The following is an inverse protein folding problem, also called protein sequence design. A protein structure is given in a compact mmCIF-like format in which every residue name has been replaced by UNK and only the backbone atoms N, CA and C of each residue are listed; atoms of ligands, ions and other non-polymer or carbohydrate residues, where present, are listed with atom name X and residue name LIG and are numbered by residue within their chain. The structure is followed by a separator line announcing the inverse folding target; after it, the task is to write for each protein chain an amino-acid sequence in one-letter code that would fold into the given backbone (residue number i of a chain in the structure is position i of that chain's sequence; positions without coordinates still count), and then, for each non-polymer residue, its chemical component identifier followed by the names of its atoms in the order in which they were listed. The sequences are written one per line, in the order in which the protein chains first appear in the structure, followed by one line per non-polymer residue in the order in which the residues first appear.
data_IF_733794812773
#
_entry.id   IF_733794812773
#
_cell.length_a   1.000
_cell.length_b   1.000
_cell.length_c   1.000
_cell.angle_alpha   90.00
_cell.angle_beta   90.00
_cell.angle_gamma   90.00
#
_symmetry.space_group_name_H-M   'P 1'
#
loop_
_entity.id
_entity.type
_entity.pdbx_description
1 polymer ?
#
# COMPACT_ATOMS: atom_id res chain seq x y z
N UNK A 1 11.15 9.41 7.72
CA UNK A 1 10.74 9.50 6.73
C UNK A 1 11.27 9.90 5.60
N UNK A 2 11.09 9.47 4.52
CA UNK A 2 11.64 9.25 2.85
C UNK A 2 13.37 8.93 3.41
N UNK A 3 14.31 8.63 2.42
CA UNK A 3 13.87 8.48 1.20
C UNK A 3 12.65 8.16 0.33
N UNK A 4 12.38 7.92 -1.03
CA UNK A 4 11.11 7.32 -1.19
C UNK A 4 11.89 7.40 -2.99
N UNK A 5 11.67 8.34 -3.91
CA UNK A 5 12.49 8.21 -5.22
C UNK A 5 13.83 8.60 -4.90
N UNK A 6 14.66 7.50 -5.93
CA UNK A 6 16.12 8.21 -6.56
C UNK A 6 16.08 9.25 -7.36
N UNK A 7 16.80 10.20 -7.39
CA UNK A 7 17.23 11.40 -8.23
C UNK A 7 17.75 10.75 -9.83
N UNK A 8 18.87 9.70 -9.69
CA UNK A 8 19.28 9.51 -11.22
C UNK A 8 19.39 7.81 -10.75
N UNK A 9 19.65 7.52 -12.44
CA UNK A 9 19.75 6.19 -11.95
C UNK A 9 20.96 5.22 -11.76
N UNK A 10 22.09 6.58 -10.96
CA UNK A 10 23.01 5.73 -10.57
C UNK A 10 23.24 6.19 -9.36
N UNK A 11 22.13 6.59 -8.26
CA UNK A 11 21.71 6.57 -7.10
C UNK A 11 22.06 5.54 -6.32
N UNK A 12 21.98 5.17 -4.95
CA UNK A 12 22.47 4.34 -4.50
C UNK A 12 20.72 4.02 -3.59
N UNK A 13 20.72 2.65 -3.15
CA UNK A 13 19.53 2.13 -2.56
C UNK A 13 19.81 3.56 -0.88
N UNK A 14 20.56 3.99 -0.30
CA UNK A 14 20.60 5.51 0.40
C UNK A 14 19.67 6.31 -0.06
N UNK A 15 19.26 6.67 -1.44
CA UNK A 15 18.88 7.81 -2.07
C UNK A 15 17.02 7.43 -2.58
N UNK A 16 16.83 6.09 -2.27
CA UNK A 16 15.70 5.83 -2.40
C UNK A 16 15.44 4.93 -1.44
N UNK A 17 14.29 4.66 -1.80
CA UNK A 17 13.43 3.97 -0.47
C UNK A 17 13.26 2.13 -0.99
N UNK A 18 12.05 1.48 -0.55
CA UNK A 18 11.92 0.22 -0.84
C UNK A 18 10.48 -0.16 -1.74
N UNK A 19 10.71 -0.97 -2.37
CA UNK A 19 9.68 -1.54 -3.21
C UNK A 19 9.16 -2.99 -3.28
N UNK A 20 7.64 -3.24 -3.45
CA UNK A 20 7.16 -4.60 -2.49
C UNK A 20 6.79 -5.63 -4.07
N UNK A 21 6.80 -6.64 -4.17
CA UNK A 21 6.78 -7.09 -5.20
C UNK A 21 6.90 -8.39 -4.95
N UNK A 22 5.65 -9.23 -5.51
CA UNK A 22 5.96 -10.80 -5.22
C UNK A 22 6.27 -11.60 -3.84
N UNK A 23 6.15 -10.87 -2.84
CA UNK A 23 6.32 -11.05 -1.54
C UNK A 23 7.55 -10.74 -1.05
N UNK A 24 8.89 -9.95 -1.65
CA UNK A 24 9.72 -9.98 -1.74
C UNK A 24 9.86 -8.44 -1.88
N UNK A 25 11.06 -8.01 -0.96
CA UNK A 25 11.80 -6.24 -0.65
C UNK A 25 12.80 -5.93 -1.68
N UNK A 26 12.59 -5.01 -2.75
CA UNK A 26 13.63 -4.64 -3.00
C UNK A 26 14.05 -2.91 -2.86
N UNK A 27 15.11 -2.86 -2.75
CA UNK A 27 15.92 -1.43 -2.71
C UNK A 27 15.72 -0.65 -4.01
N UNK A 28 14.87 0.61 -4.08
CA UNK A 28 14.76 1.63 -5.42
C UNK A 28 15.59 2.11 -5.48
N UNK A 29 16.96 1.75 -6.33
CA UNK A 29 18.04 2.47 -6.26
C UNK A 29 18.07 2.74 -7.88
N UNK A 30 18.66 3.86 -8.34
CA UNK A 30 18.66 4.09 -9.49
C UNK A 30 18.86 2.42 -10.66
N UNK A 31 19.88 1.64 -10.04
CA UNK A 31 19.57 0.14 -11.15
C UNK A 31 18.52 -0.42 -11.38
N UNK A 32 17.36 -0.18 -10.01
CA UNK A 32 16.35 -0.99 -9.70
C UNK A 32 15.51 0.15 -10.98
N UNK A 33 15.51 1.12 -10.88
CA UNK A 33 14.95 1.75 -11.27
C UNK A 33 14.96 1.57 -13.56
N UNK A 34 16.36 1.95 -13.46
CA UNK A 34 16.58 1.49 -14.48
C UNK A 34 16.86 -0.18 -15.16
N UNK A 35 16.30 -0.99 -14.62
CA UNK A 35 15.79 -2.23 -14.70
C UNK A 35 14.51 -2.63 -14.90
N UNK A 36 13.36 -1.35 -14.77
CA UNK A 36 11.97 -2.08 -14.51
C UNK A 36 11.70 -2.76 -16.08
N UNK A 37 11.93 -2.59 -16.98
CA UNK A 37 11.65 -3.19 -17.94
C UNK A 37 12.10 -4.56 -18.20
N UNK A 38 12.97 -4.99 -17.62
CA UNK A 38 13.20 -5.97 -17.58
C UNK A 38 12.70 -7.05 -16.94
N UNK A 39 12.58 -6.05 -15.48
CA UNK A 39 11.92 -7.07 -14.24
C UNK A 39 10.34 -7.15 -14.70
N UNK A 40 9.47 -6.03 -15.06
CA UNK A 40 8.56 -6.50 -15.38
C UNK A 40 8.02 -6.85 -16.73
N UNK A 41 9.19 -7.71 -17.24
CA UNK A 41 9.25 -7.85 -19.11
C UNK A 41 7.85 -7.09 -19.71
N UNK A 42 8.27 -5.94 -19.79
CA UNK A 42 7.43 -4.81 -20.63
C UNK A 42 7.91 -3.97 -20.39
N UNK A 43 8.65 -3.12 -21.95
CA UNK A 43 9.10 -2.14 -22.43
C UNK A 43 8.79 -0.91 -22.76
N UNK A 44 7.59 -0.87 -21.52
CA UNK A 44 6.98 0.24 -21.59
C UNK A 44 7.24 1.23 -20.77
N UNK A 45 7.60 0.46 -19.68
CA UNK A 45 8.37 0.88 -18.68
C UNK A 45 9.79 1.66 -18.86
N UNK A 46 9.90 3.26 -18.44
CA UNK A 46 11.08 3.96 -19.35
C UNK A 46 10.68 4.85 -18.18
N UNK A 47 11.37 5.09 -17.03
CA UNK A 47 10.89 6.50 -15.82
C UNK A 47 12.09 7.46 -15.83
N UNK A 48 13.11 7.20 -16.60
CA UNK A 48 14.04 8.19 -16.83
C UNK A 48 14.36 9.00 -18.51
N UNK A 49 15.50 9.86 -18.13
CA UNK A 49 15.59 10.85 -19.28
C UNK A 49 17.23 10.58 -19.74
N UNK A 50 17.15 10.85 -20.91
CA UNK A 50 18.35 10.64 -21.53
C UNK A 50 19.64 10.99 -21.02
N UNK A 51 19.62 11.79 -19.90
CA UNK A 51 20.65 12.08 -18.98
C UNK A 51 20.67 11.09 -17.75
N UNK A 52 19.58 10.12 -17.59
CA UNK A 52 19.64 9.45 -16.59
C UNK A 52 18.70 9.84 -15.41
N UNK A 53 18.27 11.52 -15.64
CA UNK A 53 17.47 11.81 -14.44
C UNK A 53 16.48 10.84 -14.36
N UNK A 54 15.68 10.21 -12.95
CA UNK A 54 14.61 9.95 -12.98
C UNK A 54 13.20 11.14 -13.22
N UNK A 55 12.33 10.58 -13.76
CA UNK A 55 10.84 11.43 -13.61
C UNK A 55 10.40 11.19 -12.20
N UNK A 56 10.37 12.27 -11.30
CA UNK A 56 9.87 12.48 -10.00
C UNK A 56 8.78 13.36 -9.50
N UNK A 57 7.71 13.00 -9.34
CA UNK A 57 6.58 13.79 -8.78
C UNK A 57 6.78 15.35 -8.19
N UNK A 58 6.69 16.24 -8.56
CA UNK A 58 7.89 17.49 -7.56
C UNK A 58 6.49 18.94 -6.72
N UNK A 59 5.49 18.50 -7.30
CA UNK A 59 4.31 19.66 -6.96
C UNK A 59 3.17 18.36 -5.48
N UNK A 60 2.74 19.03 -4.99
CA UNK A 60 1.92 18.66 -4.44
C UNK A 60 0.38 18.25 -5.20
N UNK A 61 0.42 18.76 -6.40
CA UNK A 61 -0.87 18.13 -7.44
C UNK A 61 -0.28 17.14 -8.43
N UNK A 62 0.71 17.11 -8.60
CA UNK A 62 1.35 15.86 -9.31
C UNK A 62 1.33 14.93 -8.46
N UNK A 63 1.60 14.90 -7.02
CA UNK A 63 1.59 13.81 -5.86
C UNK A 63 0.24 13.22 -5.92
N UNK A 64 -1.00 14.14 -5.85
CA UNK A 64 -2.27 13.96 -6.07
C UNK A 64 -2.34 13.40 -7.29
N UNK A 65 -2.11 13.54 -8.42
CA UNK A 65 -3.02 13.17 -9.77
C UNK A 65 -1.63 11.90 -10.25
N UNK A 66 -0.97 11.67 -9.68
CA UNK A 66 -0.27 10.35 -9.38
C UNK A 66 -0.69 9.56 -8.77
N UNK A 67 -0.65 9.66 -7.14
CA UNK A 67 -0.96 8.77 -6.35
C UNK A 67 -2.47 8.19 -6.33
N UNK A 68 -3.47 8.82 -7.22
CA UNK A 68 -4.69 8.11 -7.25
C UNK A 68 -4.96 6.72 -8.24
N UNK A 69 -6.63 6.29 -8.15
CA UNK A 69 -6.86 5.53 -8.79
C UNK A 69 -7.02 5.33 -10.35
N UNK A 70 -6.96 6.52 -10.90
CA UNK A 70 -7.05 7.15 -12.15
C UNK A 70 -5.92 7.80 -12.47
N UNK A 71 -4.88 7.62 -12.91
CA UNK A 71 -3.67 8.07 -13.11
C UNK A 71 -3.75 8.38 -14.35
N UNK A 72 -3.26 9.87 -14.61
CA UNK A 72 -3.44 10.50 -15.91
C UNK A 72 -2.15 9.67 -16.99
N UNK A 73 -2.35 9.86 -18.35
CA UNK A 73 -1.27 9.47 -18.88
C UNK A 73 -0.09 10.12 -18.89
N UNK A 74 0.08 11.17 -18.62
CA UNK A 74 1.12 12.67 -18.54
C UNK A 74 1.87 12.26 -17.17
N UNK A 75 1.21 11.30 -15.93
CA UNK A 75 2.28 10.47 -15.04
C UNK A 75 2.47 9.11 -15.31
N UNK A 76 2.44 9.04 -16.31
CA UNK A 76 2.99 7.24 -17.27
C UNK A 76 4.37 7.34 -16.67
N UNK A 77 5.18 6.56 -16.23
CA UNK A 77 6.48 6.26 -15.95
C UNK A 77 7.46 7.05 -14.81
N UNK A 78 6.57 7.90 -13.93
CA UNK A 78 7.03 8.57 -12.79
C UNK A 78 7.12 7.53 -11.59
N UNK A 79 8.05 7.92 -10.94
CA UNK A 79 8.40 8.01 -9.78
C UNK A 79 7.16 9.14 -8.94
N UNK A 80 6.72 8.06 -8.33
CA UNK A 80 5.37 8.79 -7.12
C UNK A 80 6.23 9.43 -5.49
N UNK A 81 6.48 10.74 -5.59
CA UNK A 81 7.25 11.07 -4.34
C UNK A 81 5.91 12.11 -3.71
N UNK A 82 5.47 12.05 -2.82
CA UNK A 82 4.42 12.73 -1.89
C UNK A 82 5.40 12.79 -0.61
N UNK A 83 5.93 14.30 -0.21
CA UNK A 83 6.83 14.94 0.40
C UNK A 83 6.15 15.66 1.92
N UNK A 84 6.47 15.52 3.00
CA UNK A 84 5.74 15.87 4.77
C UNK A 84 5.40 17.76 3.94
N UNK A 85 6.06 18.48 3.58
CA UNK A 85 5.48 19.68 3.05
C UNK A 85 4.12 19.87 2.31
N UNK A 86 3.56 18.62 1.94
CA UNK A 86 2.29 18.97 0.68
C UNK A 86 1.37 18.08 1.92
N UNK A 87 1.24 18.36 3.39
CA UNK A 87 0.52 17.51 4.41
C UNK A 87 0.61 19.28 5.23
N UNK A 88 -0.49 19.86 5.11
CA UNK A 88 -0.71 20.86 5.63
C UNK A 88 -1.99 20.64 6.68
N UNK A 89 -2.92 20.00 7.06
CA UNK A 89 -3.80 19.76 7.76
C UNK A 89 -4.37 18.74 7.80
N UNK A 90 -4.00 17.57 8.40
CA UNK A 90 -4.38 16.02 8.37
C UNK A 90 -4.57 15.78 9.83
N UNK A 91 -6.05 15.14 10.28
CA UNK A 91 -6.49 14.87 11.70
C UNK A 91 -6.86 13.76 11.61
N UNK A 92 -6.55 12.49 11.88
CA UNK A 92 -7.39 11.23 12.18
C UNK A 92 -7.70 11.11 13.72
N UNK A 93 -8.44 10.25 13.96
CA UNK A 93 -9.05 10.07 15.13
C UNK A 93 -9.49 8.15 15.41
N UNK A 94 -8.80 7.69 16.39
CA UNK A 94 -9.21 6.00 16.48
C UNK A 94 -9.58 5.89 17.50
N UNK A 95 -10.41 5.12 17.88
CA UNK A 95 -10.71 4.26 19.01
C UNK A 95 -10.22 2.99 19.08
N UNK A 96 -9.27 3.13 20.14
CA UNK A 96 -8.82 1.31 20.18
C UNK A 96 -9.57 0.99 21.80
N UNK A 97 -10.00 -0.02 22.11
CA UNK A 97 -10.19 -0.80 23.47
C UNK A 97 -8.97 -1.36 23.99
N UNK A 98 -8.50 -0.26 25.05
CA UNK A 98 -7.69 -0.45 25.95
C UNK A 98 -7.63 -1.98 27.13
N UNK A 99 -8.99 -2.56 26.58
CA UNK A 99 -9.05 -4.06 27.04
C UNK A 99 -9.91 -4.51 26.22
N UNK A 100 -9.07 -5.18 25.02
CA UNK A 100 -9.46 -6.24 24.15
C UNK A 100 -10.79 -7.34 24.55
N UNK A 101 -12.03 -6.82 23.62
CA UNK A 101 -13.40 -7.91 24.07
C UNK A 101 -12.82 -9.08 22.94
N UNK A 102 -12.61 -10.25 23.34
CA UNK A 102 -12.61 -11.43 22.65
C UNK A 102 -13.80 -11.94 21.94
N UNK A 103 -13.89 -12.07 20.57
CA UNK A 103 -14.96 -13.01 19.76
C UNK A 103 -14.77 -14.02 19.33
N UNK A 104 -15.63 -14.97 19.46
CA UNK A 104 -15.82 -16.49 19.13
C UNK A 104 -15.38 -16.55 17.72
N UNK A 105 -15.57 -16.06 16.64
CA UNK A 105 -15.20 -16.16 15.18
C UNK A 105 -13.98 -15.15 14.95
N UNK A 106 -13.25 -14.88 14.11
CA UNK A 106 -12.45 -14.20 13.42
C UNK A 106 -13.07 -13.37 12.66
N UNK A 107 -12.72 -11.90 12.59
CA UNK A 107 -13.19 -10.95 11.44
C UNK A 107 -11.83 -10.79 10.83
N UNK A 108 -11.78 -11.39 9.38
CA UNK A 108 -10.99 -11.72 8.19
C UNK A 108 -10.95 -10.13 8.08
N UNK A 109 -10.10 -9.55 7.55
CA UNK A 109 -9.98 -8.94 6.57
C UNK A 109 -10.02 -8.89 5.01
N UNK A 110 -10.78 -8.60 3.94
CA UNK A 110 -10.75 -9.25 2.88
C UNK A 110 -9.61 -8.80 2.33
N UNK A 111 -9.20 -9.91 1.77
CA UNK A 111 -7.70 -9.85 1.30
C UNK A 111 -8.58 -9.04 -0.47
N UNK A 112 -7.21 -8.53 -0.29
CA UNK A 112 -7.33 -7.54 -1.93
C UNK A 112 -7.10 -8.30 -2.76
N UNK A 113 -7.48 -7.64 -4.29
CA UNK A 113 -6.98 -8.86 -5.61
C UNK A 113 -5.75 -9.63 -5.35
N UNK A 114 -5.86 -10.90 -4.75
CA UNK A 114 -4.79 -11.81 -4.89
C UNK A 114 -3.51 -12.04 -5.73
N UNK A 115 -2.62 -11.32 -5.68
CA UNK A 115 -1.38 -11.23 -7.18
C UNK A 115 -1.63 -12.55 -7.26
N UNK A 116 -1.92 -12.53 -8.91
CA UNK A 116 -2.05 -14.41 -8.95
C UNK A 116 -0.81 -15.21 -8.75
N UNK A 117 -0.91 -16.31 -7.86
CA UNK A 117 0.07 -17.51 -8.01
C UNK A 117 0.11 -17.85 -9.33
N UNK A 118 0.97 -18.58 -9.80
CA UNK A 118 1.71 -18.68 -11.05
C UNK A 118 1.00 -19.74 -11.99
N UNK A 119 0.38 -19.79 -13.19
CA UNK A 119 -0.39 -20.47 -13.73
C UNK A 119 -1.21 -19.83 -14.39
N UNK A 120 -1.27 -18.90 -15.05
CA UNK A 120 -2.28 -18.38 -15.81
C UNK A 120 -1.73 -18.32 -17.36
N UNK A 121 -0.91 -18.97 -18.35
CA UNK A 121 -0.38 -19.60 -19.62
C UNK A 121 -1.53 -19.08 -20.52
N UNK A 122 -1.45 -17.92 -21.30
CA UNK A 122 -2.35 -17.48 -22.48
C UNK A 122 -2.32 -16.44 -22.92
N UNK A 123 -2.16 -16.10 -24.69
CA UNK A 123 -1.27 -14.98 -25.28
C UNK A 123 -1.95 -13.51 -25.18
N UNK A 124 -1.59 -12.49 -25.12
CA UNK A 124 -1.99 -11.51 -25.46
C UNK A 124 -1.75 -11.10 -26.85
N UNK A 125 -2.77 -10.65 -27.95
CA UNK A 125 -2.56 -10.21 -28.95
C UNK A 125 -2.24 -9.36 -29.01
N UNK A 126 -1.15 -8.54 -30.26
CA UNK A 126 0.02 -7.82 -30.72
C UNK A 126 -0.61 -6.51 -31.01
N UNK A 127 -0.32 -5.37 -31.04
CA UNK A 127 0.34 -3.82 -31.26
C UNK A 127 -0.20 -3.82 -32.59
N UNK A 128 -0.47 -2.73 -32.42
CA UNK A 128 -1.06 -1.45 -33.83
C UNK A 128 -1.13 -0.41 -33.72
N UNK A 129 -0.35 0.77 -34.32
CA UNK A 129 -0.22 2.15 -34.41
C UNK A 129 -1.07 2.85 -35.36
N UNK A 130 -1.83 3.95 -35.25
CA UNK A 130 -2.56 4.53 -36.31
C UNK A 130 -2.10 5.21 -37.56
N UNK A 131 -2.96 5.44 -37.85
CA UNK A 131 -3.20 7.19 -37.94
C UNK A 131 -4.88 7.64 -38.72
N UNK A 132 -4.80 8.85 -39.41
CA UNK A 132 -4.58 10.55 -38.53
C UNK A 132 -6.26 10.75 -38.91
N UNK A 133 -6.18 12.14 -37.83
CA UNK A 133 -7.99 12.87 -38.14
C UNK A 133 -7.67 13.17 -39.27
N UNK A 134 -8.77 13.77 -40.30
CA UNK A 134 -9.22 14.32 -41.62
C UNK A 134 -10.58 15.03 -41.14
N UNK A 135 -10.60 16.16 -41.44
CA UNK A 135 -11.42 17.19 -41.39
C UNK A 135 -12.94 16.99 -42.39
N UNK A 136 -14.01 17.55 -41.42
CA UNK A 136 -15.25 18.47 -41.66
C UNK A 136 -16.62 16.95 -41.63
N UNK A 137 -17.31 17.59 -41.09
CA UNK A 137 -18.61 17.92 -42.08
C UNK A 137 -19.78 17.98 -40.76
N UNK A 138 -20.53 19.24 -41.48
CA UNK A 138 -21.87 20.05 -40.27
C UNK A 138 -23.23 18.94 -40.38
N UNK A 139 -23.64 19.29 -38.92
CA UNK A 139 -25.26 19.79 -38.80
C UNK A 139 -25.48 19.00 -37.45
N UNK A 140 -26.20 19.71 -36.84
CA UNK A 140 -27.62 20.75 -37.07
C UNK A 140 -28.28 19.90 -35.92
N UNK A 141 -29.02 20.18 -34.99
CA UNK A 141 -30.10 19.58 -34.51
C UNK A 141 -29.94 19.78 -32.77
N UNK A 142 -30.88 20.46 -32.28
CA UNK A 142 -31.73 20.72 -31.25
C UNK A 142 -31.80 19.43 -30.22
N UNK A 143 -31.77 19.48 -29.01
CA UNK A 143 -32.73 18.80 -27.56
C UNK A 143 -32.12 18.97 -26.43
N UNK A 144 -32.97 19.36 -25.62
CA UNK A 144 -32.54 19.76 -24.16
C UNK A 144 -32.05 19.33 -22.93
N UNK A 145 -31.51 19.93 -21.97
CA UNK A 145 -31.80 20.07 -20.67
C UNK A 145 -31.45 19.03 -19.52
N UNK A 146 -30.31 19.66 -18.48
CA UNK A 146 -30.17 18.43 -17.78
C UNK A 146 -30.66 17.22 -17.39
N UNK A 147 -30.67 15.75 -16.96
CA UNK A 147 -30.62 15.21 -15.87
C UNK A 147 -29.82 14.62 -14.98
N UNK A 148 -29.81 14.51 -13.81
CA UNK A 148 -28.42 14.12 -12.59
C UNK A 148 -28.12 12.56 -13.11
N UNK A 149 -26.94 12.69 -12.89
CA UNK A 149 -25.49 11.47 -12.22
C UNK A 149 -26.07 10.29 -11.30
N UNK A 150 -27.62 9.37 -12.06
CA UNK A 150 -27.99 8.21 -11.42
C UNK A 150 -27.02 7.16 -11.80
N UNK A 151 -26.16 7.16 -11.19
CA UNK A 151 -25.22 6.15 -10.87
C UNK A 151 -25.88 4.27 -10.89
N UNK A 152 -25.27 3.53 -11.29
CA UNK A 152 -26.40 2.15 -11.23
C UNK A 152 -26.52 1.89 -9.60
N UNK A 153 -27.26 1.07 -10.22
CA UNK A 153 -28.03 0.76 -8.35
C UNK A 153 -27.57 -0.27 -7.36
N UNK A 154 -27.27 0.10 -6.21
CA UNK A 154 -26.66 -0.54 -5.73
C UNK A 154 -27.27 -1.94 -5.62
N UNK A 155 -26.18 -3.05 -5.42
CA UNK A 155 -26.61 -4.46 -4.85
C UNK A 155 -27.22 -4.25 -3.25
N UNK A 156 -27.86 -5.68 -2.98
CA UNK A 156 -28.73 -5.02 -1.75
C UNK A 156 -27.62 -5.61 -0.72
N UNK A 157 -28.11 -4.92 0.34
CA UNK A 157 -27.43 -4.96 1.58
C UNK A 157 -27.51 -5.74 2.63
N UNK A 158 -26.41 -6.95 2.38
CA UNK A 158 -26.53 -7.66 4.13
C UNK A 158 -25.68 -7.39 4.90
N UNK A 159 -25.84 -7.29 6.28
CA UNK A 159 -25.17 -7.17 7.24
C UNK A 159 -23.09 -7.41 6.97
N UNK A 160 -22.64 -6.31 6.29
CA UNK A 160 -21.14 -6.52 6.29
C UNK A 160 -20.95 -5.18 7.41
N UNK A 161 -20.50 -5.56 8.89
CA UNK A 161 -19.21 -4.73 9.78
C UNK A 161 -18.36 -4.08 8.58
N UNK A 162 -18.06 -2.79 8.89
CA UNK A 162 -17.08 -2.41 7.15
C UNK A 162 -16.05 -3.46 8.03
N UNK A 163 -15.38 -3.59 7.30
CA UNK A 163 -13.95 -4.47 7.51
C UNK A 163 -13.15 -2.77 7.53
N UNK A 164 -12.37 -2.88 8.77
CA UNK A 164 -11.87 -1.69 8.55
C UNK A 164 -10.11 -1.31 7.47
N UNK A 165 -10.17 -0.67 7.19
CA UNK A 165 -8.53 -0.25 6.34
C UNK A 165 -7.98 -0.18 7.08
N UNK A 166 -7.59 0.54 8.29
CA UNK A 166 -7.06 0.82 9.42
C UNK A 166 -6.74 -0.73 10.03
N UNK A 167 -5.46 -1.69 9.79
CA UNK A 167 -5.25 -2.48 10.57
C UNK A 167 -4.85 -2.15 12.06
N UNK A 168 -4.35 -1.09 12.30
CA UNK A 168 -3.77 -0.65 13.68
C UNK A 168 -2.87 0.15 14.19
N UNK A 169 -2.67 0.66 14.65
CA UNK A 169 -1.82 2.20 15.15
C UNK A 169 -0.64 1.51 15.91
N UNK A 170 0.67 2.27 15.68
CA UNK A 170 1.91 2.42 15.30
C UNK A 170 2.33 2.70 16.96
N UNK A 171 2.83 1.98 18.16
CA UNK A 171 3.56 2.98 18.79
C UNK A 171 4.26 4.54 19.08
N UNK A 172 4.35 4.92 17.69
CA UNK A 172 4.75 6.32 16.83
C UNK A 172 3.62 6.97 16.94
N UNK A 173 2.43 6.48 16.90
CA UNK A 173 0.87 7.15 16.52
C UNK A 173 0.84 6.89 14.73
N UNK A 174 1.92 6.58 14.19
CA UNK A 174 1.53 5.91 12.35
C UNK A 174 0.34 4.83 11.88
N UNK A 175 -0.20 5.12 11.31
CA UNK A 175 -1.20 4.08 11.10
C UNK A 175 -0.69 3.53 10.19
N UNK A 176 -0.88 1.83 10.48
CA UNK A 176 -0.75 0.30 9.64
C UNK A 176 -2.25 0.52 9.04
N UNK A 177 -1.99 0.96 7.65
CA UNK A 177 -2.95 1.02 6.52
C UNK A 177 -3.31 -0.67 6.12
N UNK A 178 -4.27 -0.94 5.23
CA UNK A 178 -4.31 -2.19 4.63
C UNK A 178 -3.23 -2.37 3.19
N UNK A 179 -3.38 -3.24 2.77
CA UNK A 179 -2.37 -3.57 1.63
C UNK A 179 -2.05 -2.31 0.72
N UNK A 180 -1.10 -1.60 0.05
CA UNK A 180 -1.00 -0.64 -0.82
C UNK A 180 -1.68 -1.53 -2.03
N UNK A 181 -2.32 -0.68 -3.40
CA UNK A 181 -3.24 -1.37 -3.93
C UNK A 181 -1.87 -1.27 -5.18
N UNK A 182 -0.88 -2.40 -5.41
CA UNK A 182 0.21 -2.29 -5.87
C UNK A 182 -0.06 -2.66 -7.59
N UNK A 183 -1.14 -3.49 -7.45
CA UNK A 183 -2.05 -3.53 -9.22
C UNK A 183 -2.40 -2.44 -9.95
N UNK A 184 -3.07 -1.70 -8.94
CA UNK A 184 -3.48 -0.32 -9.76
C UNK A 184 -2.19 0.49 -10.18
N UNK A 185 -1.21 0.61 -8.99
CA UNK A 185 0.44 1.31 -9.44
C UNK A 185 0.53 0.91 -10.91
N UNK A 186 0.91 -0.18 -11.19
CA UNK A 186 1.93 -1.23 -11.81
C UNK A 186 0.73 -0.82 -13.23
N UNK A 187 -0.16 -0.93 -13.17
CA UNK A 187 -1.15 -1.07 -14.16
C UNK A 187 -0.96 0.57 -15.21
N UNK A 188 -0.93 2.01 -13.86
CA UNK A 188 -0.80 3.10 -14.39
C UNK A 188 0.81 3.20 -14.81
N UNK A 189 1.67 2.29 -14.65
CA UNK A 189 2.70 2.73 -15.32
C UNK A 189 3.81 3.77 -14.34
N UNK A 190 3.05 3.58 -12.85
CA UNK A 190 4.20 4.39 -12.02
C UNK A 190 4.87 3.49 -10.95
N UNK A 191 5.74 3.91 -10.36
CA UNK A 191 6.14 3.33 -9.07
C UNK A 191 6.14 4.64 -8.05
N UNK A 192 5.57 3.52 -6.62
CA UNK A 192 5.27 4.68 -5.37
C UNK A 192 5.92 3.91 -4.63
N UNK A 193 7.00 3.99 -4.39
CA UNK A 193 7.79 3.09 -3.20
C UNK A 193 7.35 4.00 -1.53
N UNK A 194 7.93 2.77 -0.86
CA UNK A 194 7.77 3.05 0.76
C UNK A 194 9.26 3.48 1.20
N UNK A 195 9.15 3.90 1.94
CA UNK A 195 10.39 4.56 2.29
C UNK A 195 10.91 2.97 3.44
N UNK A 196 12.47 3.16 3.97
CA UNK A 196 13.04 2.05 4.75
C UNK A 196 12.32 1.98 6.05
N UNK A 197 11.40 2.24 6.40
CA UNK A 197 10.42 2.06 7.59
C UNK A 197 9.29 1.47 7.22
N UNK A 198 8.82 1.33 5.71
CA UNK A 198 7.66 0.81 4.98
C UNK A 198 6.45 1.51 4.95
N UNK A 199 6.66 2.76 5.02
CA UNK A 199 5.48 3.90 4.92
C UNK A 199 5.83 4.81 3.62
N UNK A 200 5.20 5.93 3.26
CA UNK A 200 4.88 6.41 2.75
C UNK A 200 3.66 7.61 2.85
N UNK A 201 3.85 8.66 1.65
CA UNK A 201 2.53 9.73 2.23
C UNK A 201 1.49 10.03 0.97
N UNK A 202 0.06 10.01 1.56
CA UNK A 202 -0.79 10.21 0.89
C UNK A 202 -1.57 11.72 1.24
N UNK A 203 -1.21 12.77 0.34
CA UNK A 203 -1.78 14.14 0.94
C UNK A 203 -3.22 14.09 1.71
N UNK A 204 -3.66 13.59 1.40
CA UNK A 204 -5.87 12.75 2.08
C UNK A 204 -5.33 12.41 3.28
N UNK A 205 -4.71 10.92 3.34
CA UNK A 205 -4.19 10.25 4.70
C UNK A 205 -3.18 10.23 5.65
N UNK A 206 -2.16 11.16 5.00
CA UNK A 206 -0.90 11.07 6.14
C UNK A 206 0.32 10.63 5.52
N UNK A 207 1.25 10.32 6.35
CA UNK A 207 1.84 9.40 6.53
C UNK A 207 1.76 7.93 7.01
N UNK A 208 1.09 7.22 6.57
CA UNK A 208 0.98 5.74 6.85
C UNK A 208 1.34 4.87 6.56
N UNK A 209 2.17 3.12 7.08
CA UNK A 209 2.94 2.29 6.93
C UNK A 209 2.04 1.32 6.58
N UNK A 210 2.35 0.40 5.08
CA UNK A 210 1.91 -0.55 4.69
C UNK A 210 2.76 -1.82 5.07
N UNK A 211 3.61 -1.82 5.31
CA UNK A 211 4.96 -3.19 6.17
C UNK A 211 5.89 -2.32 7.37
N UNK A 212 6.19 -3.61 7.90
CA UNK A 212 7.55 -2.98 8.31
C UNK A 212 8.90 -3.63 8.02
N UNK A 213 9.96 -3.24 8.47
CA UNK A 213 11.15 -3.53 8.46
C UNK A 213 11.90 -3.71 9.29
N UNK A 214 11.55 -3.90 10.33
CA UNK A 214 12.06 -3.58 11.58
C UNK A 214 12.57 -2.12 12.21
N UNK A 215 12.18 -1.46 11.56
CA UNK A 215 12.68 0.12 12.13
C UNK A 215 11.33 1.04 12.72
N UNK A 216 10.61 0.69 13.13
CA UNK A 216 9.00 0.85 13.86
C UNK A 216 9.90 1.15 15.25
N UNK A 217 8.87 2.04 15.71
CA UNK A 217 9.24 2.17 17.80
C UNK A 217 8.74 0.45 18.06
N UNK A 218 9.54 -0.20 18.39
CA UNK A 218 9.72 -1.03 19.28
C UNK A 218 9.63 -1.18 20.66
N UNK A 219 9.04 -2.15 21.33
CA UNK A 219 8.92 -2.39 23.07
C UNK A 219 9.50 -3.41 22.87
N UNK A 220 10.94 -3.81 23.31
CA UNK A 220 11.40 -4.81 23.44
C UNK A 220 10.72 -5.68 24.68
N UNK A 221 10.85 -6.97 25.01
CA UNK A 221 10.01 -8.31 25.69
C UNK A 221 11.18 -8.75 26.33
N UNK A 222 11.26 -8.77 27.62
CA UNK A 222 12.29 -9.30 28.62
C UNK A 222 12.16 -10.62 28.62
N UNK A 223 11.38 -11.60 27.72
CA UNK A 223 11.03 -12.90 27.88
C UNK A 223 11.70 -13.61 26.18
N UNK A 224 12.26 -12.93 25.83
CA UNK A 224 12.58 -12.94 24.73
C UNK A 224 11.61 -13.46 23.59
N UNK A 225 10.55 -13.36 23.65
CA UNK A 225 9.41 -12.70 22.45
C UNK A 225 9.66 -11.25 21.71
N UNK A 226 8.77 -11.52 20.45
CA UNK A 226 8.90 -10.81 19.13
C UNK A 226 8.86 -9.19 20.13
N UNK A 227 9.82 -7.95 19.69
CA UNK A 227 8.93 -6.41 20.10
C UNK A 227 7.17 -6.39 19.85
N UNK A 228 6.79 -5.53 20.65
CA UNK A 228 5.94 -4.97 20.51
C UNK A 228 5.76 -3.56 19.93
N UNK A 229 5.09 -3.36 18.82
CA UNK A 229 5.21 -2.45 17.46
C UNK A 229 3.86 -1.82 17.52
N UNK A 230 2.77 -1.97 18.19
CA UNK A 230 1.28 -1.08 18.02
C UNK A 230 0.62 -1.73 18.72
N UNK A 231 -0.65 -1.47 18.42
CA UNK A 231 -1.72 -1.95 18.46
C UNK A 231 -3.01 -2.06 17.63
N UNK A 232 -4.07 -3.57 17.49
CA UNK A 232 -4.67 -3.55 16.38
C UNK A 232 -5.61 -3.05 16.57
N UNK A 233 -6.83 -2.40 15.64
CA UNK A 233 -7.96 -1.98 16.12
C UNK A 233 -8.85 -2.20 17.23
N UNK A 234 -8.80 -3.62 17.65
CA UNK A 234 -9.35 -4.37 18.67
C UNK A 234 -8.53 -4.24 20.00
N UNK A 235 -7.28 -3.82 19.61
CA UNK A 235 -6.57 -3.11 21.08
C UNK A 235 -6.36 -4.51 21.38
N UNK A 236 -5.94 -5.70 20.83
CA UNK A 236 -4.98 -6.68 21.08
C UNK A 236 -3.44 -6.11 20.51
N UNK A 237 -1.99 -6.17 21.26
CA UNK A 237 -0.82 -5.98 20.53
C UNK A 237 -0.42 -6.01 19.54
N UNK A 238 0.31 -5.70 18.97
CA UNK A 238 1.23 -6.22 17.60
C UNK A 238 2.48 -6.34 17.96
N UNK A 239 2.76 -7.35 17.26
CA UNK A 239 4.52 -7.82 17.99
C UNK A 239 4.78 -8.21 16.66
N UNK A 240 6.65 -7.65 16.07
CA UNK A 240 7.48 -7.67 15.09
C UNK A 240 7.14 -9.82 14.95
N UNK A 241 7.58 -9.97 13.58
CA UNK A 241 7.75 -10.75 12.64
C UNK A 241 7.74 -11.95 14.02
N UNK A 242 9.37 -11.92 13.62
CA UNK A 242 10.50 -12.74 14.49
C UNK A 242 11.08 -12.39 15.68
N UNK A 243 11.36 -13.27 16.56
CA UNK A 243 11.82 -13.52 18.18
C UNK A 243 13.25 -12.94 18.00
N UNK A 244 13.96 -12.75 19.07
CA UNK A 244 15.04 -12.16 18.97
C UNK A 244 16.28 -13.18 18.38
N UNK A 245 15.54 -14.40 18.31
CA UNK A 245 16.42 -15.11 18.08
C UNK A 245 16.26 -15.51 16.16
N UNK A 246 15.39 -14.58 15.83
CA UNK A 246 15.07 -14.68 14.25
C UNK A 246 13.62 -15.80 14.05
N UNK A 247 13.08 -16.23 14.99
CA UNK A 247 12.10 -17.30 14.86
C UNK A 247 10.75 -16.58 14.76
N UNK A 248 10.09 -17.03 13.87
CA UNK A 248 8.41 -16.75 13.83
C UNK A 248 8.18 -18.04 14.50
N UNK A 249 6.58 -17.58 15.28
CA UNK A 249 5.90 -18.33 16.25
C UNK A 249 5.38 -19.46 15.16
N UNK A 250 5.22 -21.07 15.81
CA UNK A 250 4.85 -22.09 14.74
C UNK A 250 3.55 -21.63 14.82
N UNK A 251 2.53 -21.49 15.67
CA UNK A 251 1.73 -21.76 16.08
C UNK A 251 -0.04 -20.22 15.96
N UNK A 252 0.91 -19.52 14.70
CA UNK A 252 -0.18 -18.41 14.54
C UNK A 252 -1.32 -19.18 13.56
N UNK A 253 -2.29 -18.56 14.21
CA UNK A 253 -3.98 -18.92 13.80
C UNK A 253 -3.92 -18.09 12.26
N UNK A 254 -4.94 -18.18 11.85
CA UNK A 254 -5.58 -17.47 10.55
C UNK A 254 -5.23 -15.86 10.42
N UNK A 255 -5.92 -15.07 11.27
CA UNK A 255 -5.33 -13.87 11.51
C UNK A 255 -3.80 -13.47 11.59
N UNK A 256 -3.24 -14.34 11.67
CA UNK A 256 -1.57 -13.83 12.55
C UNK A 256 -1.67 -13.84 13.72
N UNK A 257 -2.23 -14.30 14.39
CA UNK A 257 -2.82 -14.00 15.97
C UNK A 257 -1.75 -15.56 16.57
N UNK A 258 -1.96 -15.23 17.87
CA UNK A 258 -1.93 -16.92 18.89
C UNK A 258 -2.29 -16.24 20.19
N UNK A 259 -2.12 -17.01 21.35
CA UNK A 259 -2.10 -16.89 23.01
C UNK A 259 -1.02 -17.19 23.61
N UNK A 260 -0.67 -16.81 24.82
CA UNK A 260 0.04 -16.74 25.50
C UNK A 260 -0.16 -16.41 26.96
N UNK A 261 0.27 -16.96 28.19
CA UNK A 261 -0.41 -16.58 29.45
C UNK A 261 0.07 -15.39 30.28
N UNK A 262 1.01 -14.61 29.29
CA UNK A 262 1.98 -13.26 29.81
C UNK A 262 0.91 -12.00 28.92
N UNK A 263 0.62 -12.20 27.65
CA UNK A 263 0.28 -10.79 27.08
C UNK A 263 -1.40 -11.28 26.34
N UNK A 264 -1.75 -12.90 26.86
CA UNK A 264 -2.94 -13.21 26.41
C UNK A 264 -3.14 -12.96 24.81
N UNK A 265 -4.10 -13.04 23.81
CA UNK A 265 -3.77 -13.23 22.71
C UNK A 265 -2.83 -12.04 22.07
N UNK A 266 -2.74 -12.15 20.91
CA UNK A 266 -2.36 -10.45 20.19
C UNK A 266 -1.50 -11.07 19.28
N UNK A 267 -1.08 -10.65 18.11
CA UNK A 267 -0.66 -10.78 16.66
C UNK A 267 0.79 -10.71 16.43
N UNK A 268 1.11 -11.25 15.27
CA UNK A 268 2.48 -11.01 14.66
C UNK A 268 2.28 -10.44 13.53
N UNK A 269 3.07 -9.32 12.82
CA UNK A 269 3.15 -8.46 11.54
C UNK A 269 3.48 -9.91 10.73
N UNK A 270 3.34 -9.51 9.35
CA UNK A 270 3.39 -10.51 8.26
C UNK A 270 5.10 -10.02 7.95
N UNK A 271 5.24 -11.26 7.08
CA UNK A 271 6.33 -10.96 5.98
C UNK A 271 6.78 -9.09 5.41
N UNK A 272 7.83 -8.55 5.49
CA UNK A 272 7.40 -7.08 4.93
C UNK A 272 7.19 -7.12 3.34
N UNK A 273 7.71 -8.03 2.35
CA UNK A 273 7.62 -8.14 0.99
C UNK A 273 5.62 -8.50 0.74
N UNK A 274 4.94 -8.93 1.32
CA UNK A 274 3.58 -9.41 2.36
C UNK A 274 2.62 -7.87 1.49
N UNK A 275 2.84 -7.04 1.52
CA UNK A 275 2.21 -5.58 2.05
C UNK A 275 1.18 -5.84 3.07
N UNK A 276 1.15 -6.25 4.01
CA UNK A 276 0.44 -6.62 4.77
C UNK A 276 1.42 -6.55 6.28
N UNK A 277 0.29 -6.36 7.47
CA UNK A 277 0.54 -6.60 8.77
C UNK A 277 0.13 -7.93 8.91
N UNK A 278 -1.46 -8.01 9.75
CA UNK A 278 -1.99 -8.96 10.21
C UNK A 278 -3.88 -9.58 9.01
N UNK A 279 -4.16 -10.16 8.79
CA UNK A 279 -5.14 -10.85 8.39
C UNK A 279 -6.24 -10.82 8.83
N UNK A 280 -6.70 -10.24 10.49
CA UNK A 280 -7.94 -10.12 10.55
C UNK A 280 -8.00 -9.59 11.97
N UNK A 281 -8.97 -9.65 12.83
CA UNK A 281 -9.42 -9.20 14.17
C UNK A 281 -9.99 -10.45 14.99
N UNK A 282 -9.37 -11.03 16.10
CA UNK A 282 -10.18 -11.81 17.40
C UNK A 282 -10.78 -11.26 18.40
N UNK A 283 -10.64 -9.57 18.76
CA UNK A 283 -11.63 -8.79 19.61
C UNK A 283 -12.64 -8.14 18.89
N UNK A 284 -13.37 -7.34 19.21
CA UNK A 284 -14.31 -6.53 19.01
C UNK A 284 -13.84 -5.47 18.80
N UNK A 285 -14.06 -4.89 17.71
CA UNK A 285 -13.41 -3.31 17.62
C UNK A 285 -14.44 -2.15 17.12
N UNK A 286 -14.26 -0.50 17.51
CA UNK A 286 -15.40 -0.08 17.34
C UNK A 286 -15.85 0.70 15.48
N UNK A 287 -16.96 0.09 15.52
CA UNK A 287 -17.57 0.97 14.02
C UNK A 287 -18.09 1.92 14.21
N UNK A 288 -17.88 2.72 13.16
CA UNK A 288 -18.07 4.17 13.19
C UNK A 288 -19.61 4.30 12.60
#
# INVERSE_FOLDING_TARGET
MGPWCPDHITDSAKEGGIWLSDGEVYDVDGAFVQNLAEFYNDTTWEMYDEEGNIYITDTKEDCNNAANPNVGEEYKNFCVECIPAYITNVTQSYLIPIRPVPQDELTLFSRGPRGGGPGADGPSPPDGAGPPRGPGDHNGGDRPGGRGDDGPPGRPNGNQNPIPSTRGIALNGVEFSAPAPVNNILSAYTLAPFDDAGGHINVHQGYHYHTTTGMNRTIAQNDGHSGLIGYAMDGHGIYERLDKNNIEPADLDEARGHYDKTRGYHYHVDASGNNNFINGLKGAYAVD
#
